data_IF_498663101049
#
_entry.id   IF_498663101049
#
_cell.length_a   1.000
_cell.length_b   1.000
_cell.length_c   1.000
_cell.angle_alpha   90.00
_cell.angle_beta   90.00
_cell.angle_gamma   90.00
#
_symmetry.space_group_name_H-M   'P 1'
#
loop_
_entity.id
_entity.type
_entity.pdbx_description
1 polymer ?
#
# COMPACT_ATOMS: atom_id res chain seq x y z
N UNK A 1 17.15 24.51 0.18
CA UNK A 1 17.31 23.38 -0.30
C UNK A 1 18.44 22.00 0.32
N UNK A 2 18.06 21.84 1.59
CA UNK A 2 18.64 20.43 2.21
C UNK A 2 17.24 19.84 2.12
N UNK A 3 17.51 18.84 0.91
CA UNK A 3 17.01 17.60 1.55
C UNK A 3 17.90 16.81 1.95
N UNK A 4 17.55 17.09 3.95
CA UNK A 4 18.59 16.34 4.65
C UNK A 4 19.01 15.06 4.35
N UNK A 5 19.56 14.59 4.41
CA UNK A 5 20.06 13.23 3.84
C UNK A 5 19.57 11.97 4.72
N UNK A 6 19.35 12.41 5.76
CA UNK A 6 18.86 12.05 6.89
C UNK A 6 17.18 11.00 6.02
N UNK A 7 16.36 12.16 5.47
CA UNK A 7 15.19 11.93 4.87
C UNK A 7 15.37 10.70 3.59
N UNK A 8 16.12 11.17 3.01
CA UNK A 8 16.46 10.14 1.41
C UNK A 8 16.86 8.50 2.34
N UNK A 9 17.88 8.51 3.33
CA UNK A 9 18.18 6.94 3.89
C UNK A 9 17.41 6.71 4.53
N UNK A 10 16.53 7.85 4.69
CA UNK A 10 14.88 7.05 5.76
C UNK A 10 13.98 6.58 4.71
N UNK A 11 13.82 6.95 3.40
CA UNK A 11 13.10 6.35 2.27
C UNK A 11 14.02 5.22 2.03
N UNK A 12 15.00 5.24 1.45
CA UNK A 12 15.94 4.06 0.83
C UNK A 12 15.72 2.91 1.88
N UNK A 13 15.95 2.93 3.36
CA UNK A 13 15.51 2.09 4.06
C UNK A 13 14.38 1.00 4.17
N UNK A 14 13.58 2.51 4.45
CA UNK A 14 11.99 2.45 4.00
C UNK A 14 11.42 1.13 3.15
N UNK A 15 11.80 1.47 1.15
CA UNK A 15 11.63 0.82 0.35
C UNK A 15 12.36 -0.35 0.40
N UNK A 16 13.63 -0.25 0.65
CA UNK A 16 14.20 -1.85 0.89
C UNK A 16 13.64 -3.14 1.76
N UNK A 17 13.38 -2.21 3.51
CA UNK A 17 12.71 -3.23 3.57
C UNK A 17 11.31 -3.41 3.27
N UNK A 18 10.11 -2.38 3.32
CA UNK A 18 8.77 -3.16 2.38
C UNK A 18 9.02 -3.77 1.46
N UNK A 19 9.78 -3.87 0.20
CA UNK A 19 10.58 -4.33 -0.75
C UNK A 19 10.92 -6.06 -0.43
N UNK A 20 11.86 -6.28 0.79
CA UNK A 20 12.33 -7.86 1.65
C UNK A 20 10.73 -8.12 1.98
N UNK A 21 9.76 -7.68 2.77
CA UNK A 21 8.21 -7.93 3.11
C UNK A 21 7.31 -8.46 2.03
N UNK A 22 7.19 -7.71 1.00
CA UNK A 22 7.13 -8.05 -0.21
C UNK A 22 7.74 -9.41 -1.10
N UNK A 23 8.76 -9.59 -1.40
CA UNK A 23 9.35 -10.61 -1.79
C UNK A 23 9.00 -12.00 -0.65
N UNK A 24 9.07 -11.80 0.21
CA UNK A 24 8.61 -12.45 1.08
C UNK A 24 7.07 -13.39 1.40
N UNK A 25 5.82 -12.33 1.17
CA UNK A 25 4.98 -12.22 1.54
C UNK A 25 4.03 -12.36 -0.25
N UNK A 26 4.83 -11.66 -1.28
CA UNK A 26 4.31 -11.70 -2.13
C UNK A 26 3.59 -10.33 -2.59
N UNK A 27 3.38 -9.59 -1.03
CA UNK A 27 1.93 -8.37 -1.05
C UNK A 27 2.89 -7.60 -0.02
N UNK A 28 2.23 -6.60 0.02
CA UNK A 28 2.49 -5.50 1.31
C UNK A 28 3.75 -4.79 1.36
N UNK A 29 4.07 -4.33 -0.16
CA UNK A 29 5.21 -2.87 -0.02
C UNK A 29 4.24 -1.56 -0.01
N UNK A 30 3.10 -1.16 -0.22
CA UNK A 30 1.99 -0.29 0.55
C UNK A 30 1.66 -0.39 2.09
N UNK A 31 1.94 -1.69 2.57
CA UNK A 31 1.25 -1.63 3.91
C UNK A 31 2.91 -1.30 4.65
N UNK A 32 3.77 -1.82 4.98
CA UNK A 32 4.70 -1.49 5.92
C UNK A 32 5.71 -0.48 5.09
N UNK A 33 5.58 0.45 3.38
CA UNK A 33 5.83 1.96 3.54
C UNK A 33 4.93 2.95 4.12
N UNK A 34 3.83 2.45 3.60
CA UNK A 34 2.51 3.93 4.50
C UNK A 34 2.58 3.57 6.01
N UNK A 35 3.10 2.56 6.71
CA UNK A 35 3.33 2.56 8.06
C UNK A 35 4.53 3.39 8.55
N UNK A 36 5.48 3.08 7.65
CA UNK A 36 6.81 4.22 8.52
C UNK A 36 6.87 5.32 7.53
N UNK A 37 6.59 5.55 6.50
CA UNK A 37 6.80 6.68 5.44
C UNK A 37 5.31 7.75 6.31
N UNK A 38 4.26 7.26 5.92
CA UNK A 38 2.87 7.80 6.54
C UNK A 38 2.90 8.54 7.84
N UNK A 39 3.42 8.06 8.91
CA UNK A 39 3.73 8.42 10.57
C UNK A 39 5.49 9.46 10.54
N UNK A 40 5.89 9.69 9.45
CA UNK A 40 7.20 10.76 9.38
C UNK A 40 6.87 11.78 8.38
N UNK A 41 6.09 11.46 7.15
CA UNK A 41 5.96 12.88 6.25
C UNK A 41 4.33 12.57 5.88
N UNK A 42 3.41 13.62 5.30
CA UNK A 42 1.83 13.06 5.24
C UNK A 42 1.82 11.91 4.24
N UNK A 43 0.53 11.44 4.59
CA UNK A 43 0.05 10.32 3.97
C UNK A 43 0.16 10.59 2.14
N UNK A 44 -0.65 11.94 1.90
CA UNK A 44 0.03 11.96 0.57
C UNK A 44 1.03 12.10 0.33
N UNK A 45 1.96 12.80 0.52
CA UNK A 45 3.24 12.57 -0.32
C UNK A 45 4.12 10.98 0.34
N UNK A 46 3.52 10.26 1.14
CA UNK A 46 4.20 8.94 1.68
C UNK A 46 3.48 8.09 0.34
N UNK A 47 2.22 8.39 -0.52
CA UNK A 47 1.29 8.04 -1.09
C UNK A 47 1.81 7.89 -2.56
N UNK A 48 2.18 9.46 -2.97
CA UNK A 48 3.07 9.77 -3.77
C UNK A 48 4.08 8.90 -4.48
N UNK A 49 4.94 8.45 -3.26
CA UNK A 49 6.27 7.64 -3.85
C UNK A 49 5.69 6.29 -3.59
N UNK A 50 5.24 6.04 -3.39
CA UNK A 50 4.92 4.67 -3.24
C UNK A 50 4.15 3.99 -4.55
N UNK A 51 3.25 5.03 -5.50
CA UNK A 51 2.81 4.93 -6.65
C UNK A 51 3.48 4.57 -7.68
N UNK A 52 4.52 4.49 -7.88
CA UNK A 52 5.59 4.33 -9.20
C UNK A 52 6.35 3.10 -9.22
N UNK A 53 6.80 2.64 -7.88
CA UNK A 53 7.20 1.51 -7.72
C UNK A 53 6.53 0.31 -7.54
N UNK A 54 5.18 0.33 -6.83
CA UNK A 54 3.98 -0.57 -6.42
C UNK A 54 3.85 -0.54 -7.96
N UNK A 55 3.03 0.08 -8.69
CA UNK A 55 2.67 -0.40 -9.51
C UNK A 55 3.53 -0.93 -10.74
N UNK A 56 4.40 -0.27 -10.94
CA UNK A 56 5.78 -0.98 -11.83
C UNK A 56 5.68 -3.07 -11.41
N UNK A 57 5.80 -2.84 -10.05
CA UNK A 57 6.10 -4.39 -9.81
C UNK A 57 4.36 -5.09 -9.57
N UNK A 58 3.59 -4.36 -9.33
CA UNK A 58 2.23 -5.30 -9.92
C UNK A 58 2.11 -5.77 -11.19
N UNK A 59 2.06 -4.25 -12.52
CA UNK A 59 2.21 -4.68 -13.28
C UNK A 59 3.42 -5.78 -14.16
N UNK A 60 4.29 -5.88 -13.11
CA UNK A 60 4.90 -7.09 -14.01
C UNK A 60 4.72 -8.33 -13.76
N UNK A 61 4.11 -8.60 -12.32
CA UNK A 61 3.76 -10.10 -11.54
C UNK A 61 2.44 -9.73 -12.43
N UNK A 62 1.29 -9.25 -13.09
CA UNK A 62 0.19 -9.37 -13.58
C UNK A 62 0.82 -10.16 -15.21
N UNK A 63 1.39 -9.37 -15.47
CA UNK A 63 2.08 -10.00 -17.08
C UNK A 63 2.84 -11.06 -16.86
N UNK A 64 3.68 -11.73 -15.27
CA UNK A 64 4.41 -12.88 -15.41
C UNK A 64 3.19 -13.62 -15.24
N UNK A 65 2.13 -13.57 -14.55
CA UNK A 65 1.21 -14.64 -14.04
C UNK A 65 0.26 -15.28 -15.24
N UNK A 66 -0.72 -16.75 -14.89
CA UNK A 66 -1.29 -16.96 -15.45
C UNK A 66 -2.49 -16.56 -15.86
N UNK A 67 -3.16 -16.61 -17.21
CA UNK A 67 -4.60 -16.23 -17.35
C UNK A 67 -5.39 -15.12 -16.60
N UNK A 68 -5.04 -14.00 -17.02
CA UNK A 68 -5.78 -12.71 -16.39
C UNK A 68 -7.01 -12.57 -16.90
N UNK A 69 -7.91 -12.90 -18.09
CA UNK A 69 -9.32 -12.90 -18.29
C UNK A 69 -9.77 -13.86 -16.90
N UNK A 70 -9.43 -14.61 -16.27
CA UNK A 70 -10.15 -15.65 -15.48
C UNK A 70 -9.82 -14.84 -13.94
N UNK A 71 -9.04 -14.25 -13.77
CA UNK A 71 -8.33 -13.21 -12.82
C UNK A 71 -9.56 -12.20 -12.38
N UNK A 72 -9.69 -11.12 -13.51
CA UNK A 72 -10.70 -10.33 -13.98
C UNK A 72 -11.99 -10.37 -13.61
N UNK A 73 -12.52 -11.85 -14.02
CA UNK A 73 -14.05 -11.97 -13.72
C UNK A 73 -13.95 -12.55 -12.68
N UNK A 74 -13.10 -13.12 -11.60
CA UNK A 74 -13.30 -13.41 -10.23
C UNK A 74 -13.34 -12.07 -9.46
N UNK A 75 -12.56 -11.36 -9.63
CA UNK A 75 -12.11 -10.16 -8.70
C UNK A 75 -12.37 -8.56 -9.12
N UNK A 76 -13.39 -9.08 -10.01
CA UNK A 76 -14.06 -7.64 -10.79
C UNK A 76 -15.15 -6.92 -9.68
N UNK A 77 -15.64 -7.77 -8.83
CA UNK A 77 -16.34 -6.59 -7.46
C UNK A 77 -15.57 -6.25 -6.60
N UNK A 78 -14.22 -6.98 -6.08
CA UNK A 78 -13.15 -6.13 -5.35
C UNK A 78 -12.52 -4.89 -6.52
N UNK A 79 -12.08 -5.11 -7.45
CA UNK A 79 -11.71 -3.85 -8.63
C UNK A 79 -13.04 -2.88 -8.23
N UNK A 80 -14.47 -3.16 -8.53
CA UNK A 80 -15.28 -1.97 -8.36
C UNK A 80 -15.39 -1.38 -7.05
N UNK A 81 -15.27 -2.17 -6.18
CA UNK A 81 -15.11 -1.68 -4.73
C UNK A 81 -13.76 -0.68 -4.65
N UNK A 82 -12.72 -1.06 -5.02
CA UNK A 82 -11.57 -0.67 -5.13
C UNK A 82 -11.57 0.93 -5.83
N UNK A 83 -12.13 1.11 -7.00
CA UNK A 83 -12.64 2.08 -7.51
C UNK A 83 -13.38 3.07 -6.79
N UNK A 84 -14.30 2.46 -6.44
CA UNK A 84 -15.31 3.27 -5.88
C UNK A 84 -14.65 3.78 -4.69
N UNK A 85 -14.05 3.19 -3.71
CA UNK A 85 -13.14 3.62 -2.52
C UNK A 85 -12.07 4.58 -2.78
N UNK A 86 -11.35 4.25 -4.04
CA UNK A 86 -9.98 4.94 -4.09
C UNK A 86 -10.77 6.87 -4.47
N UNK A 87 -11.79 7.05 -5.29
CA UNK A 87 -12.20 8.11 -5.79
C UNK A 87 -13.15 8.96 -4.83
N UNK A 88 -13.50 7.87 -3.45
CA UNK A 88 -14.36 8.51 -2.48
C UNK A 88 -12.78 8.64 -1.25
N UNK A 89 -12.00 8.08 -1.28
CA UNK A 89 -10.69 8.07 -0.70
C UNK A 89 -9.68 9.74 -0.85
N UNK A 90 -9.47 9.76 -2.19
CA UNK A 90 -8.95 10.69 -2.83
C UNK A 90 -9.59 12.39 -2.44
N UNK A 91 -10.65 12.08 -2.28
CA UNK A 91 -12.00 13.33 -1.91
C UNK A 91 -11.16 13.71 -0.52
N UNK A 92 -11.07 12.72 0.95
CA UNK A 92 -10.97 12.99 1.53
C UNK A 92 -9.15 13.42 2.01
N UNK A 93 -8.05 12.66 1.32
CA UNK A 93 -6.90 12.97 0.64
C UNK A 93 -6.39 13.63 0.81
N UNK A 94 -7.17 14.57 -0.46
CA UNK A 94 -6.97 16.26 -0.96
C UNK A 94 -7.25 17.02 -0.10
N UNK A 95 -8.60 17.14 -0.41
CA UNK A 95 -9.64 17.93 0.57
C UNK A 95 -9.53 18.16 2.26
N UNK A 96 -9.12 17.24 3.03
CA UNK A 96 -9.31 16.61 4.45
C UNK A 96 -8.15 17.35 5.11
N UNK A 97 -8.41 17.05 6.55
CA UNK A 97 -7.33 18.01 7.49
C UNK A 97 -6.46 16.53 7.62
N UNK A 98 -4.90 16.55 7.34
CA UNK A 98 -4.35 16.10 7.43
C UNK A 98 -4.18 14.88 8.59
N UNK A 99 -4.51 15.32 10.14
CA UNK A 99 -4.99 14.75 11.48
C UNK A 99 -5.99 13.42 10.87
N UNK A 100 -6.79 13.97 10.25
CA UNK A 100 -7.92 13.06 9.93
C UNK A 100 -7.28 11.85 8.94
N UNK A 101 -6.90 11.92 7.82
CA UNK A 101 -6.24 11.30 6.73
C UNK A 101 -5.19 10.40 7.64
N UNK A 102 -4.30 10.94 8.57
CA UNK A 102 -3.58 10.00 9.34
C UNK A 102 -3.80 9.29 10.44
N UNK A 103 -4.89 9.59 10.53
CA UNK A 103 -5.85 8.52 11.72
C UNK A 103 -6.66 7.45 11.65
N UNK A 104 -7.03 7.86 10.24
CA UNK A 104 -7.56 7.16 9.14
C UNK A 104 -6.81 5.59 8.81
N UNK A 105 -5.86 6.12 8.53
CA UNK A 105 -4.54 5.27 7.75
C UNK A 105 -4.22 4.12 8.54
N UNK A 106 -4.34 5.59 10.06
CA UNK A 106 -3.53 4.23 11.32
C UNK A 106 -4.30 3.23 11.60
N UNK A 107 -5.57 3.89 11.75
CA UNK A 107 -6.82 2.58 12.11
C UNK A 107 -7.33 1.55 10.97
N UNK A 108 -6.72 2.07 9.42
CA UNK A 108 -6.83 0.93 9.06
C UNK A 108 -5.26 0.17 8.93
N UNK A 109 -4.37 0.49 9.34
CA UNK A 109 -3.29 -0.25 9.19
C UNK A 109 -3.05 -1.17 10.67
N UNK A 110 -3.79 -0.40 11.73
CA UNK A 110 -3.72 -1.49 12.87
C UNK A 110 -4.74 -2.37 12.86
N UNK A 111 -6.41 -2.30 12.59
CA UNK A 111 -6.87 -3.15 12.04
C UNK A 111 -6.33 -4.51 10.73
N UNK A 112 -5.86 -4.27 9.39
CA UNK A 112 -5.09 -4.83 9.24
C UNK A 112 -3.85 -5.87 9.76
N UNK A 113 -3.09 -5.12 9.97
CA UNK A 113 -1.81 -5.89 11.40
C UNK A 113 -2.72 -6.53 12.35
N UNK A 114 -3.71 -6.68 12.86
CA UNK A 114 -4.29 -7.51 13.92
C UNK A 114 -5.20 -8.27 13.18
N UNK A 115 -5.63 -8.59 12.16
CA UNK A 115 -6.16 -9.38 11.43
C UNK A 115 -5.41 -10.31 10.73
N UNK A 116 -3.85 -9.78 10.32
CA UNK A 116 -3.11 -10.48 9.73
C UNK A 116 -1.94 -11.56 10.93
N UNK A 117 -2.14 -10.91 11.80
CA UNK A 117 -1.44 -11.27 13.13
C UNK A 117 -2.48 -12.81 13.60
N UNK A 118 -3.84 -12.85 13.96
CA UNK A 118 -5.04 -13.37 14.22
C UNK A 118 -5.45 -14.65 13.47
N UNK A 119 -5.07 -14.23 11.60
CA UNK A 119 -5.70 -15.14 10.31
C UNK A 119 -4.66 -16.53 10.51
N UNK A 120 -5.70 -17.43 10.72
CA UNK A 120 -5.19 -18.60 10.44
C UNK A 120 -4.95 -19.03 8.77
N UNK A 121 -4.09 -19.07 8.21
CA UNK A 121 -3.65 -19.41 6.90
C UNK A 121 -4.58 -20.36 6.42
N UNK A 122 -5.60 -19.53 5.45
CA UNK A 122 -6.66 -20.49 4.66
C UNK A 122 -5.49 -21.08 3.68
N UNK A 123 -5.66 -22.84 3.86
CA UNK A 123 -5.28 -23.40 2.85
C UNK A 123 -6.00 -24.14 1.63
N UNK A 124 -6.10 -23.50 0.90
CA UNK A 124 -7.12 -23.88 -0.76
C UNK A 124 -6.85 -25.18 -1.04
N UNK A 125 -7.32 -26.49 -0.75
CA UNK A 125 -6.90 -27.42 -1.74
C UNK A 125 -6.63 -26.99 -3.03
#
# INVERSE_FOLDING_TARGET
>A
MTYSFSLIFTIAITFLCAGFVKGVTGMGLPTVAMGILGALISPLAAASLLIIPSFVTNLWQLAAGPSFGALMLRLWSMMLAIVVGTIAGTAVLVGGNIAITTSLLGFSLVVYAAYTLLARQLQVP
#
